data_IF_728565612097
#
_entry.id   IF_728565612097
#
_cell.length_a   1.000
_cell.length_b   1.000
_cell.length_c   1.000
_cell.angle_alpha   90.00
_cell.angle_beta   90.00
_cell.angle_gamma   90.00
#
_symmetry.space_group_name_H-M   'P 1'
#
loop_
_entity.id
_entity.type
_entity.pdbx_description
1 polymer ?
#
# COMPACT_ATOMS: atom_id res chain seq x y z
N UNK A 1 6.85 39.27 -78.44
CA UNK A 1 5.79 39.70 -77.51
C UNK A 1 4.60 38.63 -77.13
N UNK A 2 4.31 37.98 -76.07
CA UNK A 2 4.71 38.54 -74.67
C UNK A 2 5.85 38.19 -73.94
N UNK A 3 5.88 38.58 -72.76
CA UNK A 3 7.15 38.34 -71.70
C UNK A 3 6.78 37.21 -70.16
N UNK A 4 7.18 36.15 -70.48
CA UNK A 4 6.51 34.78 -69.09
C UNK A 4 7.16 36.10 -68.10
N UNK A 5 6.71 36.11 -67.25
CA UNK A 5 6.41 36.18 -65.65
C UNK A 5 6.88 35.05 -65.10
N UNK A 6 7.72 34.97 -64.29
CA UNK A 6 8.12 33.64 -63.39
C UNK A 6 7.83 34.45 -61.76
N UNK A 7 7.06 33.47 -61.23
CA UNK A 7 6.50 34.17 -59.92
C UNK A 7 7.17 33.20 -58.81
N UNK A 8 8.45 33.45 -58.57
CA UNK A 8 8.70 32.86 -56.92
C UNK A 8 8.25 32.85 -55.80
N UNK A 9 8.04 31.36 -55.47
CA UNK A 9 7.07 31.46 -54.22
C UNK A 9 8.12 31.29 -53.25
N UNK A 10 8.01 32.03 -52.43
CA UNK A 10 8.98 31.83 -51.44
C UNK A 10 7.68 31.47 -50.21
N UNK A 11 8.21 29.72 -50.07
CA UNK A 11 7.83 29.25 -49.05
C UNK A 11 8.52 29.58 -47.60
N UNK A 12 7.72 30.38 -46.45
CA UNK A 12 8.25 30.49 -44.95
C UNK A 12 7.92 29.38 -44.45
N UNK A 13 9.03 28.43 -44.39
CA UNK A 13 8.76 27.33 -43.44
C UNK A 13 8.86 27.87 -41.97
N UNK A 14 7.63 28.11 -41.28
CA UNK A 14 7.86 28.43 -39.42
C UNK A 14 7.57 26.91 -38.66
N UNK A 15 9.27 26.71 -38.62
CA UNK A 15 9.32 25.45 -37.26
C UNK A 15 8.58 25.80 -36.27
N UNK A 16 7.57 25.85 -35.52
CA UNK A 16 7.23 25.64 -34.24
C UNK A 16 7.72 24.39 -33.82
N UNK A 17 9.00 24.78 -33.02
CA UNK A 17 8.99 23.44 -32.00
C UNK A 17 8.14 23.50 -31.22
N UNK A 18 7.56 22.59 -30.89
CA UNK A 18 6.71 22.04 -29.62
C UNK A 18 7.87 21.40 -28.49
N UNK A 19 8.23 22.16 -27.46
CA UNK A 19 8.57 21.72 -26.41
C UNK A 19 7.88 21.35 -25.40
N UNK A 20 7.06 20.10 -25.57
CA UNK A 20 6.35 19.43 -24.72
C UNK A 20 7.00 19.18 -23.27
N UNK A 21 6.20 19.99 -22.24
CA UNK A 21 6.62 19.89 -20.93
C UNK A 21 5.86 18.58 -20.67
N UNK A 22 7.47 17.71 -19.77
CA UNK A 22 6.67 16.38 -19.83
C UNK A 22 6.08 16.43 -18.20
N UNK A 23 4.61 16.47 -18.51
CA UNK A 23 4.04 16.39 -17.15
C UNK A 23 3.87 15.10 -16.50
N UNK A 24 4.97 15.00 -15.59
CA UNK A 24 4.75 13.56 -14.67
C UNK A 24 3.58 13.76 -14.18
N UNK A 25 2.55 12.28 -14.66
CA UNK A 25 1.67 12.27 -14.46
C UNK A 25 1.52 12.00 -12.72
N UNK A 26 0.17 12.94 -12.52
CA UNK A 26 -0.16 13.03 -10.78
C UNK A 26 -0.75 11.95 -10.51
N UNK A 27 -0.80 11.18 -9.85
CA UNK A 27 -1.72 10.58 -8.74
C UNK A 27 -3.21 11.40 -8.48
N UNK A 28 -4.09 10.71 -8.61
CA UNK A 28 -5.58 10.58 -8.44
C UNK A 28 -5.89 11.02 -7.14
N UNK A 29 -6.44 11.46 -6.37
CA UNK A 29 -7.50 11.60 -4.81
C UNK A 29 -8.00 10.11 -4.73
N UNK A 30 -7.67 9.49 -4.14
CA UNK A 30 -9.17 7.88 -4.09
C UNK A 30 -9.18 7.86 -2.47
N UNK A 31 -9.87 6.94 -1.94
CA UNK A 31 -10.17 6.99 -0.49
C UNK A 31 -11.22 5.61 -1.20
N UNK A 32 -11.00 4.70 0.04
CA UNK A 32 -11.92 3.38 0.38
C UNK A 32 -12.06 3.13 1.70
N UNK A 33 -13.19 2.31 2.27
CA UNK A 33 -13.18 2.14 4.24
C UNK A 33 -14.21 0.84 3.98
N UNK A 34 -13.59 -0.49 3.85
CA UNK A 34 -14.37 -2.06 4.15
C UNK A 34 -13.81 -1.69 5.84
N UNK A 35 -15.93 -2.45 6.02
CA UNK A 35 -15.32 -3.53 6.91
C UNK A 35 -15.11 -5.14 7.43
N UNK A 36 -13.77 -5.07 8.02
CA UNK A 36 -12.51 -6.17 7.78
C UNK A 36 -13.36 -7.42 8.15
N UNK A 37 -14.72 -7.63 8.76
CA UNK A 37 -15.17 -9.08 8.94
C UNK A 37 -15.98 -9.63 7.71
N UNK A 38 -17.02 -8.32 7.75
CA UNK A 38 -18.29 -8.49 7.24
C UNK A 38 -17.83 -8.48 5.42
N UNK A 39 -17.02 -7.56 4.91
CA UNK A 39 -16.51 -7.06 3.76
C UNK A 39 -17.66 -5.88 3.37
N UNK A 40 -18.41 -5.50 4.02
CA UNK A 40 -18.99 -4.34 3.54
C UNK A 40 -18.26 -3.13 3.84
N UNK A 41 -18.69 -2.49 2.20
CA UNK A 41 -17.92 -1.07 2.32
C UNK A 41 -18.76 -0.07 2.61
N UNK A 42 -17.97 0.65 2.95
CA UNK A 42 -18.32 1.68 3.99
C UNK A 42 -17.99 3.03 3.19
N UNK A 43 -16.72 3.17 2.79
CA UNK A 43 -16.70 4.36 1.70
C UNK A 43 -15.86 4.04 0.54
N UNK A 44 -16.57 4.68 -0.41
CA UNK A 44 -15.61 4.38 -1.72
C UNK A 44 -15.75 5.54 -2.44
N UNK A 45 -14.84 6.31 -2.75
CA UNK A 45 -13.89 7.74 -3.21
C UNK A 45 -12.97 7.52 -4.44
N UNK A 46 -13.38 7.79 -6.03
CA UNK A 46 -12.21 7.06 -7.03
C UNK A 46 -11.98 5.79 -6.72
N UNK A 47 -12.15 4.77 -5.97
CA UNK A 47 -12.04 3.79 -5.39
C UNK A 47 -11.11 2.86 -6.57
N UNK A 48 -11.28 2.97 -7.99
CA UNK A 48 -11.14 2.17 -9.33
C UNK A 48 -10.14 3.27 -9.75
N UNK A 49 -9.78 4.22 -9.30
CA UNK A 49 -8.70 5.24 -10.06
C UNK A 49 -7.35 4.26 -9.90
N UNK A 50 -6.82 4.43 -11.53
CA UNK A 50 -5.06 3.62 -11.20
C UNK A 50 -4.22 4.72 -10.75
N UNK A 51 -3.65 4.43 -10.08
CA UNK A 51 -2.77 4.98 -8.86
C UNK A 51 -1.26 4.64 -8.35
N UNK A 52 -0.20 5.46 -8.91
CA UNK A 52 1.16 4.99 -8.42
C UNK A 52 0.69 3.96 -7.03
N UNK A 53 1.39 2.83 -6.64
CA UNK A 53 0.95 2.18 -5.19
C UNK A 53 2.02 3.08 -4.54
N UNK A 54 3.44 3.16 -4.45
CA UNK A 54 4.66 3.56 -4.18
C UNK A 54 5.00 2.30 -2.90
N UNK A 55 5.15 2.74 -1.72
CA UNK A 55 5.25 1.63 -0.85
C UNK A 55 4.43 1.02 -0.58
N UNK A 56 3.21 1.58 -0.46
CA UNK A 56 2.27 0.13 -0.05
C UNK A 56 2.42 -0.98 -1.23
N UNK A 57 3.10 -1.17 -2.23
CA UNK A 57 3.67 -2.52 -2.59
C UNK A 57 4.12 -3.27 -1.47
N UNK A 58 5.22 -2.66 -0.89
CA UNK A 58 5.56 -3.42 0.00
C UNK A 58 4.86 -4.78 1.51
N UNK A 59 3.41 -4.40 1.13
CA UNK A 59 2.02 -5.36 1.69
C UNK A 59 2.12 -6.37 0.70
N UNK A 60 2.41 -6.48 -0.46
CA UNK A 60 2.47 -7.40 -1.13
C UNK A 60 3.66 -8.46 -0.92
N UNK A 61 5.04 -7.85 -0.86
CA UNK A 61 5.91 -8.67 -0.86
C UNK A 61 5.82 -9.16 0.35
N UNK A 62 5.62 -8.70 1.55
CA UNK A 62 5.28 -8.94 2.70
C UNK A 62 4.66 -10.27 2.98
N UNK A 63 2.82 -10.56 2.03
CA UNK A 63 1.92 -11.14 1.92
C UNK A 63 3.11 -12.65 1.03
N UNK A 64 3.66 -12.29 -0.06
CA UNK A 64 4.33 -13.49 -0.44
C UNK A 64 5.44 -14.28 0.06
N UNK A 65 6.32 -13.13 1.11
CA UNK A 65 7.03 -13.55 2.61
C UNK A 65 6.66 -14.59 3.44
N UNK A 66 5.23 -14.19 4.34
CA UNK A 66 4.47 -14.87 5.10
C UNK A 66 4.17 -16.00 4.00
N UNK A 67 3.81 -15.86 3.21
CA UNK A 67 3.28 -17.10 2.89
C UNK A 67 4.30 -18.35 2.32
N UNK A 68 5.19 -17.89 2.07
CA UNK A 68 6.39 -18.88 1.89
C UNK A 68 7.10 -19.25 3.33
N UNK A 69 6.72 -18.25 4.18
CA UNK A 69 7.13 -18.82 5.40
C UNK A 69 5.98 -19.95 6.17
N UNK A 70 5.17 -19.88 5.59
CA UNK A 70 4.18 -21.23 6.07
C UNK A 70 4.42 -21.83 4.95
N UNK A 71 4.31 -22.08 4.07
CA UNK A 71 4.76 -23.13 3.37
C UNK A 71 5.90 -23.94 3.42
N UNK A 72 7.11 -23.35 4.36
CA UNK A 72 8.35 -23.66 4.94
C UNK A 72 9.44 -23.39 3.51
N UNK A 73 9.25 -22.67 2.74
CA UNK A 73 9.83 -21.97 1.37
C UNK A 73 11.15 -21.08 2.24
N UNK A 74 10.75 -20.34 3.18
CA UNK A 74 11.28 -19.55 4.18
C UNK A 74 11.22 -19.59 5.55
N UNK A 75 12.37 -19.59 6.09
CA UNK A 75 12.36 -19.44 7.72
C UNK A 75 12.84 -18.54 8.42
N UNK A 76 12.56 -18.12 9.08
CA UNK A 76 12.73 -16.33 9.98
C UNK A 76 13.95 -16.41 9.92
N UNK A 77 14.93 -17.54 10.10
CA UNK A 77 16.32 -17.12 10.57
C UNK A 77 17.43 -17.39 9.33
N UNK A 78 16.65 -17.64 8.54
CA UNK A 78 17.70 -17.69 7.07
C UNK A 78 18.31 -16.40 6.26
N UNK A 79 19.31 -16.73 6.11
CA UNK A 79 20.13 -15.15 6.03
C UNK A 79 20.02 -15.05 4.53
N UNK A 80 19.02 -14.04 3.58
CA UNK A 80 19.14 -13.44 2.80
C UNK A 80 20.57 -12.65 2.34
N UNK A 81 21.03 -13.10 1.49
CA UNK A 81 22.24 -12.20 1.27
C UNK A 81 22.06 -10.73 0.08
N UNK A 82 22.46 -9.63 0.29
CA UNK A 82 22.39 -8.42 -0.19
C UNK A 82 22.58 -8.23 -1.51
N UNK A 83 22.25 -8.27 -2.74
CA UNK A 83 22.71 -7.95 -3.82
C UNK A 83 22.80 -6.75 -4.04
N UNK A 84 23.71 -6.03 -5.14
CA UNK A 84 23.91 -4.95 -5.47
C UNK A 84 22.85 -3.80 -6.10
N UNK A 85 21.94 -5.04 -6.71
CA UNK A 85 20.46 -4.12 -6.76
C UNK A 85 19.31 -4.16 -5.85
N UNK A 86 19.12 -5.22 -4.81
CA UNK A 86 19.32 -4.68 -3.00
C UNK A 86 19.59 -3.34 -2.60
N UNK A 87 20.61 -3.16 -2.87
CA UNK A 87 21.30 -2.19 -2.04
C UNK A 87 21.78 -0.50 -2.73
N UNK A 88 21.00 -1.13 -3.92
CA UNK A 88 21.12 0.28 -4.69
C UNK A 88 19.77 1.25 -4.49
N UNK A 89 18.99 0.37 -3.79
CA UNK A 89 17.29 0.63 -3.14
C UNK A 89 16.95 1.61 -2.68
N UNK A 90 17.38 3.31 -3.07
CA UNK A 90 17.17 4.38 -2.07
C UNK A 90 15.99 5.50 -2.22
N UNK A 91 15.36 5.75 -0.70
CA UNK A 91 16.19 6.59 0.18
C UNK A 91 16.24 5.38 1.30
N UNK A 92 15.08 4.55 1.56
CA UNK A 92 14.98 3.58 2.41
C UNK A 92 15.20 2.01 2.65
N UNK A 93 16.44 1.74 3.59
CA UNK A 93 17.10 0.72 3.36
C UNK A 93 17.49 0.31 5.08
N UNK A 94 17.66 -0.71 5.02
CA UNK A 94 18.64 -1.16 5.96
C UNK A 94 20.33 -1.00 6.10
N UNK A 95 20.68 -0.83 4.43
CA UNK A 95 22.11 -0.50 4.64
C UNK A 95 23.47 -1.41 5.12
N UNK A 96 23.31 -2.66 4.81
CA UNK A 96 23.97 -3.57 5.05
C UNK A 96 25.43 -3.82 4.64
N UNK A 97 25.39 -3.33 3.22
CA UNK A 97 26.21 -3.98 2.08
C UNK A 97 26.04 -4.92 1.20
N UNK A 98 26.70 -4.40 0.02
CA UNK A 98 26.74 -5.57 -0.56
C UNK A 98 27.53 -6.76 -0.21
N UNK A 99 26.93 -8.07 -0.58
CA UNK A 99 27.06 -9.59 -0.08
C UNK A 99 27.06 -9.76 1.14
N UNK A 100 26.72 -8.34 1.93
CA UNK A 100 26.30 -8.81 3.47
C UNK A 100 24.90 -9.66 3.44
N UNK A 101 24.82 -9.90 4.69
CA UNK A 101 23.63 -10.60 5.15
C UNK A 101 22.19 -9.95 6.13
N UNK A 102 21.28 -10.35 5.96
CA UNK A 102 19.91 -10.40 6.95
C UNK A 102 18.95 -11.03 7.06
N UNK A 103 18.64 -11.73 8.47
CA UNK A 103 17.77 -12.60 8.21
C UNK A 103 16.34 -12.42 7.64
N UNK A 104 15.78 -13.08 7.36
CA UNK A 104 14.07 -12.78 7.10
C UNK A 104 13.22 -12.09 8.14
N UNK A 105 13.69 -12.10 9.29
CA UNK A 105 13.45 -11.47 10.25
C UNK A 105 13.76 -10.40 10.43
N UNK A 106 15.05 -9.81 10.42
CA UNK A 106 15.90 -8.81 9.99
C UNK A 106 14.71 -8.01 8.91
N UNK A 107 14.62 -8.27 7.84
CA UNK A 107 13.92 -8.55 6.37
C UNK A 107 12.66 -7.81 6.96
N UNK A 108 11.67 -8.70 6.97
CA UNK A 108 10.88 -8.39 7.29
C UNK A 108 10.44 -6.99 8.62
N UNK A 109 10.82 -7.42 9.52
CA UNK A 109 10.87 -5.95 10.45
C UNK A 109 11.30 -4.53 9.75
N UNK A 110 12.30 -4.48 9.11
CA UNK A 110 12.51 -3.37 8.25
C UNK A 110 11.61 -3.01 7.12
N UNK A 111 11.30 -4.03 6.51
CA UNK A 111 10.04 -3.53 5.50
C UNK A 111 8.96 -3.25 6.52
N UNK A 112 8.62 -3.81 7.79
CA UNK A 112 7.51 -3.06 8.36
C UNK A 112 7.85 -1.83 8.81
N UNK A 113 9.08 -1.67 9.60
CA UNK A 113 8.93 -0.12 10.53
C UNK A 113 9.94 0.81 9.74
N UNK A 114 10.65 0.78 8.80
CA UNK A 114 11.22 1.33 8.26
C UNK A 114 11.11 1.61 6.46
N UNK A 115 10.29 0.85 6.05
CA UNK A 115 9.95 0.49 4.26
C UNK A 115 10.65 0.74 3.94
N UNK A 116 12.23 -0.34 4.17
CA UNK A 116 13.06 -0.67 3.87
C UNK A 116 13.31 -1.64 2.32
N UNK A 117 13.14 -0.94 1.40
CA UNK A 117 13.66 -0.98 0.10
C UNK A 117 15.00 -2.28 -0.39
N UNK A 118 15.81 -2.32 0.27
CA UNK A 118 16.93 -3.17 -0.11
C UNK A 118 16.73 -4.60 0.62
N UNK A 119 15.65 -4.48 1.63
CA UNK A 119 15.31 -5.83 2.26
C UNK A 119 13.80 -6.32 1.63
N UNK A 120 12.98 -5.44 0.98
CA UNK A 120 12.03 -5.81 0.33
C UNK A 120 12.44 -6.64 -1.14
N UNK A 121 13.63 -6.15 -1.66
CA UNK A 121 14.49 -6.41 -3.21
C UNK A 121 15.12 -8.01 -2.37
N UNK A 122 15.65 -8.13 -1.44
CA UNK A 122 16.28 -9.19 -1.00
C UNK A 122 15.36 -10.71 -0.97
N UNK A 123 14.25 -10.08 -0.42
CA UNK A 123 13.09 -11.15 0.04
C UNK A 123 12.15 -11.54 -1.81
N UNK A 124 12.31 -10.40 -2.69
CA UNK A 124 11.81 -10.81 -3.95
C UNK A 124 12.77 -11.39 -4.61
N UNK A 125 14.11 -11.34 -4.59
CA UNK A 125 15.15 -12.29 -5.51
C UNK A 125 15.36 -13.70 -4.79
N UNK A 126 14.75 -13.92 -3.65
CA UNK A 126 15.05 -15.22 -2.93
C UNK A 126 13.82 -15.65 -2.90
N UNK A 127 12.83 -15.15 -3.30
CA UNK A 127 11.31 -16.24 -3.81
C UNK A 127 11.21 -16.12 -5.29
N UNK A 128 11.59 -14.88 -6.53
CA UNK A 128 11.75 -15.24 -7.55
C UNK A 128 12.83 -15.23 -8.26
N UNK A 129 13.82 -15.35 -7.75
CA UNK A 129 15.13 -15.14 -8.17
C UNK A 129 15.89 -14.17 -9.27
N UNK A 130 14.89 -13.23 -9.66
CA UNK A 130 14.92 -11.86 -9.87
C UNK A 130 13.98 -10.98 -9.14
N UNK A 131 14.32 -9.83 -9.42
CA UNK A 131 13.49 -8.61 -8.46
C UNK A 131 12.02 -8.63 -9.72
N UNK A 132 12.78 -8.74 -11.58
CA UNK A 132 11.35 -8.44 -11.94
C UNK A 132 10.00 -10.08 -12.28
N UNK A 133 11.30 -11.25 -12.27
CA UNK A 133 9.90 -12.52 -11.45
C UNK A 133 9.26 -12.03 -10.61
N UNK A 134 9.96 -11.16 -9.60
CA UNK A 134 9.33 -11.41 -7.99
C UNK A 134 8.27 -10.35 -8.51
N UNK A 135 8.38 -9.65 -9.15
CA UNK A 135 7.17 -8.47 -9.55
C UNK A 135 6.00 -9.17 -10.38
N UNK A 136 6.16 -9.76 -10.96
CA UNK A 136 5.36 -10.88 -11.80
C UNK A 136 4.74 -12.10 -10.90
N UNK A 137 4.85 -12.77 -9.80
CA UNK A 137 4.50 -13.06 -8.78
C UNK A 137 3.59 -12.34 -8.21
N UNK A 138 3.83 -11.30 -7.68
CA UNK A 138 3.30 -10.15 -7.18
C UNK A 138 1.95 -9.96 -8.06
N UNK A 139 1.87 -9.46 -8.92
CA UNK A 139 0.99 -9.34 -9.86
C UNK A 139 0.00 -10.69 -10.10
N UNK A 140 0.76 -11.94 -10.05
CA UNK A 140 -0.41 -13.07 -10.30
C UNK A 140 -1.15 -13.19 -8.80
N UNK A 141 -0.61 -12.92 -7.58
CA UNK A 141 -0.98 -13.32 -7.02
C UNK A 141 -2.23 -12.19 -6.35
N UNK A 142 -1.85 -11.08 -7.15
CA UNK A 142 -2.57 -10.03 -6.58
C UNK A 142 -4.21 -10.25 -7.15
N UNK A 143 -3.62 -10.76 -8.84
CA UNK A 143 -5.37 -11.08 -9.64
C UNK A 143 -5.85 -12.40 -8.82
N UNK A 144 -5.30 -13.22 -8.06
CA UNK A 144 -5.86 -14.27 -7.26
C UNK A 144 -6.20 -13.58 -6.00
N UNK A 145 -5.89 -12.58 -5.84
CA UNK A 145 -6.81 -12.06 -4.35
C UNK A 145 -7.77 -11.15 -4.68
N UNK A 146 -8.19 -10.78 -6.04
CA UNK A 146 -9.57 -10.45 -6.61
C UNK A 146 -8.84 -8.72 -7.12
N UNK A 147 -7.34 -8.55 -7.03
CA UNK A 147 -7.03 -6.94 -7.09
C UNK A 147 -6.75 -6.77 -8.85
N UNK A 148 -8.07 -6.91 -9.49
CA UNK A 148 -7.72 -7.37 -11.14
C UNK A 148 -7.43 -5.65 -11.08
N UNK A 149 -7.19 -4.84 -10.83
CA UNK A 149 -6.70 -3.53 -11.67
C UNK A 149 -5.46 -3.22 -11.03
N UNK A 150 -4.14 -4.62 -10.15
CA UNK A 150 -2.92 -4.06 -9.58
C UNK A 150 -1.98 -4.77 -10.82
N UNK A 151 -1.02 -3.95 -10.57
CA UNK A 151 0.34 -4.42 -11.56
C UNK A 151 1.52 -4.14 -10.69
N UNK A 152 2.04 -5.14 -10.21
CA UNK A 152 3.49 -4.63 -9.48
C UNK A 152 4.72 -4.88 -10.37
N UNK A 153 5.97 -4.43 -10.33
CA UNK A 153 7.00 -4.26 -11.13
C UNK A 153 7.73 -4.67 -10.87
N UNK A 154 7.80 -4.36 -9.50
CA UNK A 154 9.22 -4.14 -8.42
C UNK A 154 8.47 -4.64 -7.22
N UNK A 155 9.91 -5.30 -5.87
CA UNK A 155 9.25 -5.71 -4.79
C UNK A 155 9.35 -4.61 -3.72
N UNK A 156 9.87 -2.82 -4.04
CA UNK A 156 9.95 -2.29 -2.96
C UNK A 156 8.59 -0.72 -2.98
N UNK A 157 8.40 -0.76 -4.73
CA UNK A 157 7.35 0.14 -4.90
C UNK A 157 8.11 1.63 -5.44
N UNK A 158 9.70 1.28 -5.53
CA UNK A 158 10.33 2.32 -6.39
C UNK A 158 9.62 2.69 -7.89
N UNK A 159 9.66 3.90 -8.34
CA UNK A 159 9.00 4.38 -9.44
C UNK A 159 9.18 3.21 -10.67
N UNK A 160 7.90 3.03 -11.22
CA UNK A 160 7.84 2.14 -12.47
C UNK A 160 6.67 2.79 -13.42
N UNK A 161 6.68 3.37 -14.26
CA UNK A 161 5.12 4.12 -14.81
C UNK A 161 4.25 2.62 -15.36
N UNK A 162 4.72 1.18 -15.26
CA UNK A 162 3.56 0.47 -15.53
C UNK A 162 2.76 -0.39 -13.94
N UNK A 163 3.78 0.31 -13.14
CA UNK A 163 3.26 0.05 -11.55
C UNK A 163 2.12 0.35 -11.10
N UNK A 164 0.85 -0.19 -11.18
CA UNK A 164 -0.32 0.27 -10.81
C UNK A 164 -0.91 -0.20 -10.07
N UNK A 165 -2.17 0.59 -8.82
CA UNK A 165 -2.95 -0.16 -8.05
C UNK A 165 -4.12 0.79 -7.99
N UNK A 166 -5.13 0.35 -7.21
CA UNK A 166 -6.59 1.17 -6.73
C UNK A 166 -6.67 1.16 -5.52
N UNK A 167 -7.32 2.29 -5.21
CA UNK A 167 -7.26 2.20 -3.52
C UNK A 167 -8.54 0.96 -2.94
N UNK A 168 -9.61 0.36 -3.61
CA UNK A 168 -10.30 -0.44 -3.66
C UNK A 168 -9.21 -1.97 -3.46
N UNK A 169 -8.05 -2.10 -4.05
CA UNK A 169 -7.23 -3.34 -4.21
C UNK A 169 -6.27 -3.28 -3.42
N UNK A 170 -6.05 -1.81 -2.99
CA UNK A 170 -5.26 -2.15 -1.61
C UNK A 170 -6.01 -1.98 -0.33
N UNK A 171 -7.42 -2.23 -0.31
CA UNK A 171 -8.35 -2.21 1.06
C UNK A 171 -8.23 -3.96 0.72
N UNK A 172 -8.49 -4.81 -0.51
CA UNK A 172 -8.16 -6.23 -0.23
C UNK A 172 -7.01 -6.96 -0.21
N UNK A 173 -6.39 -6.40 -0.10
CA UNK A 173 -4.90 -6.73 0.08
C UNK A 173 -4.51 -6.55 1.44
N UNK A 174 -4.98 -5.63 2.26
CA UNK A 174 -4.90 -4.94 3.58
C UNK A 174 -5.50 -6.44 4.45
N UNK A 175 -6.74 -6.67 3.73
CA UNK A 175 -8.24 -7.61 4.58
C UNK A 175 -7.08 -9.05 4.21
N UNK A 176 -6.67 -9.23 3.17
CA UNK A 176 -6.04 -10.67 3.07
C UNK A 176 -4.76 -10.43 3.77
N UNK A 177 -3.92 -10.00 4.21
CA UNK A 177 -3.04 -9.71 5.13
C UNK A 177 -3.73 -10.29 6.51
N UNK A 178 -4.56 -9.54 7.11
CA UNK A 178 -4.85 -9.95 8.56
C UNK A 178 -5.62 -11.24 8.30
N UNK A 179 -6.10 -11.74 7.38
CA UNK A 179 -7.28 -12.96 7.44
C UNK A 179 -6.49 -14.14 7.23
N UNK A 180 -5.12 -14.33 6.39
CA UNK A 180 -4.55 -15.22 6.22
C UNK A 180 -3.49 -15.45 6.93
N UNK A 181 -3.21 -14.50 7.49
CA UNK A 181 -1.91 -14.01 8.56
C UNK A 181 -1.88 -13.14 9.59
N UNK A 182 -2.75 -13.46 10.59
CA UNK A 182 -3.01 -13.10 11.94
C UNK A 182 -2.48 -12.46 12.53
N UNK A 183 -0.99 -13.76 12.82
CA UNK A 183 0.25 -13.36 13.72
C UNK A 183 1.17 -12.76 13.58
N UNK A 184 1.56 -12.69 12.06
CA UNK A 184 2.73 -11.82 11.50
C UNK A 184 1.86 -10.76 11.15
N UNK A 185 0.45 -10.45 10.88
CA UNK A 185 -0.12 -9.04 10.79
C UNK A 185 0.27 -8.24 12.55
N UNK A 186 0.29 -8.65 13.83
CA UNK A 186 0.44 -8.41 14.45
C UNK A 186 1.94 -7.25 14.54
N UNK A 187 2.73 -7.51 13.52
CA UNK A 187 4.20 -7.07 13.36
C UNK A 187 3.70 -5.72 12.41
N UNK A 188 2.61 -5.02 11.81
CA UNK A 188 2.52 -3.87 11.58
C UNK A 188 2.20 -2.72 12.91
N UNK A 189 1.90 -3.27 13.68
CA UNK A 189 2.22 -2.64 14.69
C UNK A 189 3.04 -1.84 15.57
N UNK A 190 4.47 -2.55 14.94
CA UNK A 190 5.52 -2.07 15.32
C UNK A 190 5.77 -0.72 15.08
N UNK A 191 6.31 0.34 16.18
CA UNK A 191 6.74 1.56 16.04
C UNK A 191 8.23 1.91 15.94
N UNK A 192 8.91 0.60 16.07
CA UNK A 192 10.29 0.25 16.13
C UNK A 192 11.40 -0.96 16.34
N UNK A 193 12.12 -0.45 15.98
CA UNK A 193 13.00 -2.20 15.71
C UNK A 193 14.63 -1.68 16.57
N UNK A 194 14.59 -2.87 17.07
CA UNK A 194 16.54 -3.02 17.36
C UNK A 194 17.39 -3.91 16.25
N UNK A 195 18.06 -3.28 15.86
CA UNK A 195 18.38 -3.63 14.61
C UNK A 195 20.11 -3.48 15.11
N UNK A 196 20.86 -4.68 15.11
CA UNK A 196 22.26 -4.63 15.10
C UNK A 196 22.81 -3.52 16.26
N UNK A 197 22.02 -3.34 17.46
CA UNK A 197 22.52 -2.32 18.13
C UNK A 197 22.41 -0.96 18.10
N UNK A 198 21.21 -0.68 16.78
CA UNK A 198 21.00 0.77 16.24
C UNK A 198 19.79 0.53 16.83
N UNK A 199 18.58 1.92 17.28
CA UNK A 199 16.94 1.75 17.46
C UNK A 199 16.85 2.47 16.50
N UNK A 200 15.83 2.13 15.60
CA UNK A 200 14.99 2.54 14.37
C UNK A 200 13.36 2.97 14.40
N UNK A 201 13.40 3.86 14.40
CA UNK A 201 11.87 4.32 14.68
C UNK A 201 10.97 4.39 13.47
N UNK A 202 9.27 3.63 13.11
CA UNK A 202 8.86 3.94 11.75
C UNK A 202 8.22 5.50 11.87
N UNK A 203 7.75 5.41 10.33
CA UNK A 203 7.20 6.73 10.01
C UNK A 203 5.45 7.21 9.53
N UNK A 204 5.17 5.66 10.25
CA UNK A 204 3.48 5.47 9.95
C UNK A 204 2.79 6.42 11.46
N UNK A 205 2.99 7.78 11.19
CA UNK A 205 2.58 8.56 12.51
C UNK A 205 0.95 8.16 12.83
N UNK A 206 -0.11 7.39 12.24
CA UNK A 206 -1.17 7.32 12.59
C UNK A 206 -0.98 6.03 13.72
N UNK A 207 -0.07 5.30 13.66
CA UNK A 207 0.34 4.01 14.33
C UNK A 207 0.61 4.94 16.36
N UNK A 208 0.73 6.16 15.88
CA UNK A 208 0.87 6.66 16.82
C UNK A 208 0.03 7.61 17.65
N UNK A 209 -0.73 8.17 16.53
CA UNK A 209 -1.94 9.05 16.98
C UNK A 209 -3.17 8.63 16.91
N UNK A 210 -3.59 7.48 16.39
CA UNK A 210 -5.27 7.02 16.41
C UNK A 210 -5.05 5.98 17.29
N UNK A 211 -5.87 6.39 18.43
CA UNK A 211 -6.20 4.96 19.57
C UNK A 211 -7.08 3.84 18.33
N UNK A 212 -6.36 2.57 18.60
CA UNK A 212 -7.15 1.13 17.82
C UNK A 212 -6.18 0.89 16.71
N UNK A 213 -5.53 1.78 16.06
CA UNK A 213 -4.76 1.72 14.95
C UNK A 213 -3.53 0.55 15.30
N UNK A 214 -4.00 -0.61 14.41
CA UNK A 214 -2.83 -1.30 14.11
C UNK A 214 -2.13 -2.30 13.04
N UNK A 215 -1.85 -1.09 12.19
CA UNK A 215 -1.62 -1.05 11.04
C UNK A 215 -2.23 0.29 9.64
N UNK A 216 -1.63 -0.04 8.51
CA UNK A 216 -0.69 -1.78 8.10
C UNK A 216 0.60 -0.72 7.19
N UNK A 217 0.54 0.30 6.23
CA UNK A 217 1.40 0.46 5.57
C UNK A 217 1.34 2.34 5.03
N UNK A 218 2.48 3.23 5.10
CA UNK A 218 2.32 4.30 4.22
C UNK A 218 3.27 3.79 2.67
N UNK A 219 2.85 4.94 1.96
CA UNK A 219 4.04 4.97 0.40
C UNK A 219 3.72 6.52 -0.15
N UNK A 220 5.06 6.82 -0.39
CA UNK A 220 4.66 8.40 -0.54
C UNK A 220 6.33 7.82 -2.06
N UNK A 221 5.85 8.49 -3.34
CA UNK A 221 6.76 9.16 -4.45
C UNK A 221 6.02 10.55 -4.89
N UNK A 222 6.96 11.04 -5.60
CA UNK A 222 6.48 12.37 -6.48
C UNK A 222 5.23 12.24 -7.24
N UNK A 223 5.01 11.24 -8.10
CA UNK A 223 3.92 10.60 -8.68
C UNK A 223 2.82 10.37 -7.81
N UNK A 224 2.79 9.49 -6.58
CA UNK A 224 1.80 9.28 -5.75
C UNK A 224 1.25 9.78 -5.41
N UNK A 225 2.01 10.57 -5.00
CA UNK A 225 1.34 11.59 -3.73
C UNK A 225 1.51 11.27 -2.61
N UNK A 226 1.17 11.33 -1.12
CA UNK A 226 0.76 10.45 0.10
C UNK A 226 -0.13 9.37 -0.01
N UNK A 227 0.12 8.16 0.56
CA UNK A 227 -0.70 6.89 0.31
C UNK A 227 -0.62 6.33 1.82
N UNK A 228 -1.68 5.80 1.91
CA UNK A 228 -1.77 5.10 3.48
C UNK A 228 -3.01 3.99 3.45
N UNK A 229 -2.49 2.44 4.02
CA UNK A 229 -3.46 1.65 4.41
C UNK A 229 -3.33 1.78 6.12
N UNK A 230 -4.64 1.84 6.27
CA UNK A 230 -4.77 1.63 7.58
C UNK A 230 -5.59 0.86 8.35
N UNK A 231 -5.59 -0.17 9.30
CA UNK A 231 -6.11 -0.98 10.00
C UNK A 231 -6.70 -0.71 11.28
N UNK A 232 -7.77 -0.49 11.83
CA UNK A 232 -8.05 -0.48 13.05
C UNK A 232 -9.51 -0.43 13.95
N UNK A 233 -9.27 -0.83 15.28
CA UNK A 233 -10.57 -1.54 15.75
C UNK A 233 -10.83 -0.60 16.76
N UNK A 234 -12.03 -0.23 17.30
CA UNK A 234 -13.32 0.44 18.03
C UNK A 234 -14.34 -0.61 18.28
N UNK A 235 -14.62 -0.62 19.32
CA UNK A 235 -16.32 -0.67 19.29
C UNK A 235 -16.68 -2.27 19.18
N UNK A 236 -15.67 -2.85 18.56
CA UNK A 236 -16.16 -4.28 18.35
C UNK A 236 -15.96 -4.68 17.02
N UNK A 237 -15.54 -3.17 16.22
CA UNK A 237 -15.70 -2.80 14.85
C UNK A 237 -14.29 -2.93 14.23
N UNK A 238 -14.37 -3.50 13.40
CA UNK A 238 -12.77 -3.41 12.67
C UNK A 238 -12.73 -3.18 10.88
N UNK A 239 -11.95 -1.98 10.60
CA UNK A 239 -12.24 -1.54 9.65
C UNK A 239 -10.72 -1.64 9.28
N UNK A 240 -10.66 -1.71 7.45
CA UNK A 240 -9.54 -1.24 6.76
C UNK A 240 -9.51 -0.45 5.49
N UNK A 241 -8.96 0.88 5.85
CA UNK A 241 -9.19 2.12 5.03
C UNK A 241 -7.71 2.40 4.52
N UNK A 242 -8.28 3.24 3.41
CA UNK A 242 -7.33 3.54 2.59
C UNK A 242 -7.42 4.82 1.87
N UNK A 243 -6.27 5.30 1.81
CA UNK A 243 -6.31 7.10 1.18
C UNK A 243 -5.08 6.91 0.68
N UNK A 244 -5.49 7.45 -0.93
CA UNK A 244 -4.56 7.75 -2.01
C UNK A 244 -4.22 9.00 -2.86
N UNK A 245 -3.20 9.38 -3.85
CA UNK A 245 -3.35 10.76 -3.73
C UNK A 245 -2.74 11.81 -3.13
N UNK A 246 -2.61 12.08 -1.70
CA UNK A 246 -2.84 13.14 -0.97
C UNK A 246 -1.61 14.27 -0.95
N UNK A 247 -1.69 15.56 -1.36
CA UNK A 247 -0.90 16.56 -1.17
C UNK A 247 0.31 16.11 -0.38
N UNK A 248 0.34 16.28 0.93
CA UNK A 248 1.13 16.48 2.09
C UNK A 248 0.67 15.05 3.12
N UNK A 249 0.99 14.65 3.89
CA UNK A 249 1.10 13.35 5.10
C UNK A 249 0.41 14.22 5.80
N UNK A 250 0.35 15.11 6.27
CA UNK A 250 -0.63 16.00 7.35
C UNK A 250 -2.15 15.75 6.57
N UNK A 251 -2.16 16.03 5.55
CA UNK A 251 -3.56 15.84 5.09
C UNK A 251 -3.97 14.62 4.92
N UNK A 252 -2.98 13.82 4.48
CA UNK A 252 -3.67 12.31 4.52
C UNK A 252 -3.43 11.69 5.59
N UNK A 253 -3.05 11.91 6.54
CA UNK A 253 -3.22 11.57 7.98
C UNK A 253 -4.68 12.09 8.68
N UNK A 254 -5.03 13.39 8.18
CA UNK A 254 -6.02 13.91 8.96
C UNK A 254 -7.27 13.51 8.23
N UNK A 255 -7.35 13.31 6.49
CA UNK A 255 -8.06 12.66 5.67
C UNK A 255 -8.45 11.02 6.53
N UNK A 256 -7.64 10.20 6.67
CA UNK A 256 -7.73 8.74 7.41
C UNK A 256 -8.12 8.90 8.56
N UNK A 257 -7.69 9.68 9.56
CA UNK A 257 -8.54 9.74 10.73
C UNK A 257 -9.92 10.07 10.93
N UNK A 258 -10.01 10.95 10.19
CA UNK A 258 -11.26 11.62 9.74
C UNK A 258 -12.73 10.35 9.12
N UNK A 259 -11.87 9.87 8.75
CA UNK A 259 -12.52 8.37 7.82
C UNK A 259 -12.89 7.24 9.20
N UNK A 260 -11.78 7.06 9.91
CA UNK A 260 -11.62 6.39 10.59
C UNK A 260 -12.80 6.44 11.97
N UNK A 261 -12.65 7.63 12.22
CA UNK A 261 -13.71 8.34 13.43
C UNK A 261 -15.17 8.27 12.56
N UNK A 262 -15.34 8.60 12.36
CA UNK A 262 -17.00 8.46 10.92
C UNK A 262 -17.04 6.48 11.26
N UNK A 263 -16.46 5.65 10.83
CA UNK A 263 -16.64 4.48 10.52
C UNK A 263 -16.55 3.61 11.95
N UNK A 264 -15.49 3.81 12.57
CA UNK A 264 -15.88 3.35 14.25
C UNK A 264 -16.42 3.79 15.18
N UNK A 265 -17.11 4.98 14.70
CA UNK A 265 -18.16 5.36 16.04
C UNK A 265 -18.84 4.14 16.32
N UNK A 266 -19.61 4.61 17.53
CA UNK A 266 -20.69 3.47 18.24
C UNK A 266 -21.75 3.41 16.84
N UNK A 267 -22.24 2.37 16.71
CA UNK A 267 -23.64 1.98 16.31
C UNK A 267 -24.71 2.38 16.95
N UNK A 268 -25.44 3.68 16.86
CA UNK A 268 -26.48 3.67 18.08
C UNK A 268 -27.74 2.52 18.14
N UNK A 269 -27.62 1.86 19.56
CA UNK A 269 -28.46 1.15 19.74
C UNK A 269 -29.31 1.42 19.46
N UNK A 270 -30.61 1.15 18.79
CA UNK A 270 -31.84 1.35 18.45
C UNK A 270 -32.47 -0.34 19.81
N UNK A 271 -32.68 0.46 20.47
CA UNK A 271 -33.54 -0.13 21.59
C UNK A 271 -34.95 -0.84 21.17
N UNK A 272 -34.64 -2.20 21.14
CA UNK A 272 -35.93 -3.17 20.85
C UNK A 272 -35.84 -3.39 21.90
N UNK A 273 -36.39 -2.95 22.75
CA UNK A 273 -37.39 -3.29 23.73
C UNK A 273 -39.14 -3.37 23.25
N UNK A 274 -39.30 -4.58 23.07
CA UNK A 274 -40.89 -4.91 23.10
C UNK A 274 -41.04 -5.88 24.30
N UNK A 275 -41.36 -5.70 25.50
CA UNK A 275 -41.50 -6.14 26.43
C UNK A 275 -43.74 -6.88 25.79
N UNK A 276 -43.61 -7.78 25.58
CA UNK A 276 -44.88 -8.34 25.68
C UNK A 276 -45.06 -8.36 27.03
N UNK A 277 -46.58 -7.68 27.59
CA UNK A 277 -46.79 -7.33 28.73
C UNK A 277 -48.01 -9.35 28.81
N UNK A 278 -47.54 -10.05 30.01
CA UNK A 278 -48.44 -11.51 29.96
C UNK A 278 -49.57 -10.66 30.13
N UNK A 279 -50.84 -10.61 29.85
CA UNK A 279 -52.27 -10.58 30.23
C UNK A 279 -52.71 -11.77 31.51
N UNK A 280 -52.96 -11.04 32.72
CA UNK A 280 -53.48 -12.12 33.66
C UNK A 280 -54.83 -11.96 33.42
N UNK A 281 -54.38 -13.98 33.39
CA UNK A 281 -56.10 -14.45 33.37
C UNK A 281 -56.72 -14.40 35.29
N UNK A 282 -57.80 -13.65 34.87
CA UNK A 282 -58.64 -13.22 36.19
C UNK A 282 -60.20 -14.19 35.87
N UNK A 283 -60.18 -15.26 36.94
CA UNK A 283 -61.51 -15.86 36.67
C UNK A 283 -63.04 -15.61 36.52
N UNK A 284 -63.24 -16.43 35.84
CA UNK A 284 -64.53 -17.09 36.05
C UNK A 284 -65.25 -18.34 35.24
#
# INVERSE_FOLDING_TARGET
MPKTISLLFTTVLSAVSFLGSLSIAQAGQASYVVDARSGQVLEASNENELNYPASLTKMMTLYLAFEALHAGRLTWDQKLTMSENAEGKEPFKLAVGVGRKVSVREAVEGIVVLSANDAAVAIGEQLGGTEDSFGRMMTEKAHKLGMSNTVFKNASGLPDPEQVTTAHDMAVLGVALMRDFPEEFKLFSMRGIKFRGMKLRGHNNLMYRYAGADGIKTGYTDASGYNLVTSATRNGRHVVGVVMGEKTAEIRDNKMASLLDTYLAPVPTTATVSTGTPKQSSAN
#
